data_IF_811872409345
#
_entry.id   IF_811872409345
#
_cell.length_a   1.000
_cell.length_b   1.000
_cell.length_c   1.000
_cell.angle_alpha   90.00
_cell.angle_beta   90.00
_cell.angle_gamma   90.00
#
_symmetry.space_group_name_H-M   'P 1'
#
loop_
_entity.id
_entity.type
_entity.pdbx_description
1 polymer ?
#
# COMPACT_ATOMS: atom_id res chain seq x y z
N UNK A 1 0.21 14.06 14.00
CA UNK A 1 0.85 13.11 14.55
C UNK A 1 0.52 11.85 13.95
N UNK A 2 1.56 11.22 13.29
CA UNK A 2 1.50 10.12 12.59
C UNK A 2 0.79 8.94 12.94
N UNK A 3 -0.30 8.38 13.19
CA UNK A 3 -1.22 7.76 14.01
C UNK A 3 -0.77 6.36 13.54
N UNK A 4 -0.18 5.44 12.33
CA UNK A 4 0.15 4.60 11.86
C UNK A 4 0.94 3.99 12.84
N UNK A 5 2.28 5.11 13.15
CA UNK A 5 3.65 5.32 13.51
C UNK A 5 3.39 4.98 15.00
N UNK A 6 2.65 5.10 15.75
CA UNK A 6 1.80 5.31 16.73
C UNK A 6 1.32 3.93 17.16
N UNK A 7 0.67 3.33 16.11
CA UNK A 7 0.32 1.84 15.90
C UNK A 7 1.52 0.52 15.94
N UNK A 8 2.76 1.40 15.32
CA UNK A 8 3.98 0.35 15.75
C UNK A 8 4.40 0.30 14.36
N UNK A 9 3.46 0.54 13.45
CA UNK A 9 4.25 0.87 11.94
C UNK A 9 5.19 1.43 11.25
N UNK A 10 6.03 1.02 10.84
CA UNK A 10 7.43 1.91 10.49
C UNK A 10 6.96 2.29 9.03
N UNK A 11 7.95 3.15 8.40
CA UNK A 11 7.99 3.83 7.02
C UNK A 11 8.49 2.86 5.92
N UNK A 12 8.51 2.11 6.39
CA UNK A 12 9.95 0.06 5.68
C UNK A 12 8.50 -0.71 5.59
N UNK A 13 7.39 -0.61 6.51
CA UNK A 13 6.18 -1.64 6.84
C UNK A 13 5.33 -0.68 5.19
N UNK A 14 5.86 0.77 4.94
CA UNK A 14 4.69 1.20 4.39
C UNK A 14 4.96 1.70 2.63
N UNK A 15 4.18 1.16 1.59
CA UNK A 15 4.19 1.90 0.56
C UNK A 15 3.14 3.10 -0.03
N UNK A 16 3.69 3.76 -0.37
CA UNK A 16 2.48 5.25 -0.82
C UNK A 16 2.86 5.47 -2.07
N UNK A 17 2.24 5.81 -2.89
CA UNK A 17 1.99 6.23 -3.75
C UNK A 17 0.84 7.33 -4.89
N UNK A 18 0.55 8.01 -6.11
CA UNK A 18 0.07 8.69 -5.85
C UNK A 18 -0.55 7.43 -7.34
N UNK A 19 -2.19 7.20 -7.07
CA UNK A 19 -2.86 6.38 -8.27
C UNK A 19 -2.24 6.71 -9.38
N UNK A 20 -2.08 5.70 -10.58
CA UNK A 20 -1.45 5.84 -11.73
C UNK A 20 -1.29 4.74 -12.06
N UNK A 21 -2.54 4.04 -13.76
CA UNK A 21 -2.52 2.81 -14.16
C UNK A 21 -1.34 2.21 -14.46
N UNK A 22 -0.74 3.58 -15.27
CA UNK A 22 -0.01 2.62 -16.53
C UNK A 22 1.47 2.34 -15.66
N UNK A 23 1.85 3.52 -14.90
CA UNK A 23 2.74 2.88 -13.86
C UNK A 23 2.58 1.76 -12.86
N UNK A 24 1.40 1.64 -12.70
CA UNK A 24 1.20 -0.06 -11.78
C UNK A 24 1.67 -0.93 -12.72
N UNK A 25 0.89 -0.99 -14.62
CA UNK A 25 0.73 -1.96 -14.88
C UNK A 25 2.68 -2.32 -15.51
N UNK A 26 2.95 -1.04 -15.49
CA UNK A 26 4.40 -1.18 -15.93
C UNK A 26 5.34 -1.78 -14.48
N UNK A 27 5.40 -1.33 -12.62
CA UNK A 27 5.62 -2.28 -11.94
C UNK A 27 5.63 -3.67 -11.58
N UNK A 28 4.28 -4.25 -12.19
CA UNK A 28 3.89 -5.68 -12.59
C UNK A 28 4.57 -6.51 -13.11
N UNK A 29 4.81 -5.90 -14.22
CA UNK A 29 5.63 -6.40 -15.54
C UNK A 29 7.28 -6.19 -15.39
N UNK A 30 7.44 -4.80 -14.93
CA UNK A 30 9.30 -4.97 -14.77
C UNK A 30 9.35 -3.66 -13.27
N UNK A 31 8.73 -4.88 -12.00
CA UNK A 31 8.89 -4.10 -10.81
C UNK A 31 10.54 -4.42 -10.64
N UNK A 32 11.49 -4.50 -10.97
CA UNK A 32 12.94 -4.00 -10.84
C UNK A 32 13.71 -2.85 -11.44
N UNK A 33 12.83 -2.02 -12.32
CA UNK A 33 13.00 -0.81 -12.85
C UNK A 33 12.54 0.52 -12.40
N UNK A 34 10.61 -0.25 -12.11
CA UNK A 34 9.30 0.61 -12.26
C UNK A 34 9.31 1.32 -10.61
N UNK A 35 9.73 2.68 -10.58
CA UNK A 35 9.93 3.50 -9.29
C UNK A 35 8.66 4.33 -8.92
N UNK A 36 7.15 4.04 -8.80
CA UNK A 36 6.41 4.33 -8.87
C UNK A 36 5.94 5.06 -7.05
N UNK A 37 7.00 4.75 -6.07
CA UNK A 37 6.85 5.07 -4.89
C UNK A 37 7.57 6.33 -4.62
N UNK A 38 6.55 7.32 -4.07
CA UNK A 38 6.85 8.85 -3.79
C UNK A 38 7.95 8.31 -2.23
N UNK A 39 7.44 7.52 -1.21
CA UNK A 39 7.94 7.50 -0.14
C UNK A 39 8.18 6.19 0.90
N UNK A 40 8.28 5.46 -0.07
CA UNK A 40 8.42 3.80 0.92
C UNK A 40 9.85 3.94 0.61
N UNK A 41 10.10 3.16 2.23
CA UNK A 41 11.63 2.36 2.20
C UNK A 41 11.73 1.28 2.10
N UNK A 42 10.73 0.63 1.05
CA UNK A 42 10.19 -1.38 0.82
C UNK A 42 11.42 -1.42 -0.11
N UNK A 43 12.09 -2.28 -0.35
CA UNK A 43 13.04 -3.00 -1.28
C UNK A 43 12.50 -4.13 -1.63
N UNK A 44 11.68 -4.79 -1.29
CA UNK A 44 11.08 -6.31 -1.36
C UNK A 44 10.39 -6.00 -2.45
N UNK A 45 11.03 -6.54 -3.80
CA UNK A 45 9.97 -7.02 -4.99
C UNK A 45 8.88 -7.53 -5.32
N UNK A 46 9.20 -8.97 -3.89
CA UNK A 46 7.60 -9.53 -4.12
C UNK A 46 6.48 -8.48 -3.83
N UNK A 47 7.03 -7.71 -2.75
CA UNK A 47 5.79 -6.70 -1.82
C UNK A 47 5.11 -5.07 -2.88
N UNK A 48 6.37 -5.33 -3.96
CA UNK A 48 6.24 -4.38 -4.73
C UNK A 48 4.80 -4.56 -5.59
N UNK A 49 5.26 -6.04 -6.19
CA UNK A 49 4.31 -7.10 -7.48
C UNK A 49 3.19 -6.58 -6.58
N UNK A 50 3.28 -7.42 -5.13
CA UNK A 50 2.09 -7.68 -5.12
C UNK A 50 1.00 -6.30 -4.48
N UNK A 51 2.13 -5.05 -4.26
CA UNK A 51 1.16 -4.04 -3.97
C UNK A 51 0.34 -3.87 -5.91
N UNK A 52 1.31 -3.99 -6.69
CA UNK A 52 0.79 -3.18 -8.03
C UNK A 52 -0.11 -4.17 -8.36
N UNK A 53 -0.46 -5.63 -8.16
CA UNK A 53 -1.63 -6.61 -8.31
C UNK A 53 -2.79 -6.24 -7.40
N UNK A 54 -2.93 -5.41 -6.63
CA UNK A 54 -3.75 -4.88 -5.34
C UNK A 54 -4.64 -4.05 -5.67
N UNK A 55 -3.88 -2.83 -6.34
CA UNK A 55 -3.96 -1.69 -6.49
C UNK A 55 -5.47 -1.29 -7.74
N UNK A 56 -4.80 -2.18 -8.61
CA UNK A 56 -6.11 -2.14 -10.10
C UNK A 56 -6.87 -3.09 -9.31
N UNK A 57 -7.12 -3.67 -7.96
CA UNK A 57 -8.80 -3.66 -7.86
C UNK A 57 -9.55 -2.72 -7.15
N UNK A 58 -8.77 -1.56 -7.16
CA UNK A 58 -9.47 0.37 -6.41
C UNK A 58 -10.47 0.05 -7.68
N UNK A 59 -11.52 0.33 -7.68
CA UNK A 59 -12.49 1.27 -8.45
C UNK A 59 -12.10 2.88 -8.75
N UNK A 60 -11.35 3.64 -7.81
CA UNK A 60 -10.84 4.75 -8.30
C UNK A 60 -9.54 4.93 -9.46
N UNK A 61 -9.50 6.35 -10.16
CA UNK A 61 -8.99 6.50 -10.91
C UNK A 61 -8.04 7.81 -10.92
N UNK A 62 -8.01 8.38 -9.37
CA UNK A 62 -7.24 9.22 -8.96
C UNK A 62 -6.58 8.79 -7.52
N UNK A 63 -5.67 9.54 -6.66
CA UNK A 63 -6.03 9.52 -4.68
C UNK A 63 -4.77 9.36 -4.49
N UNK A 64 -4.05 8.94 -3.49
CA UNK A 64 -3.14 8.06 -2.94
C UNK A 64 -3.22 7.08 -2.66
N UNK A 65 -2.64 6.04 -2.78
CA UNK A 65 -2.47 5.12 -2.24
C UNK A 65 -1.37 4.65 -1.63
N UNK A 66 -1.88 3.66 -0.19
CA UNK A 66 -1.54 3.45 1.01
C UNK A 66 -1.63 1.97 1.16
N UNK A 67 -0.64 1.21 0.98
CA UNK A 67 -0.42 -0.23 1.43
C UNK A 67 0.55 -0.63 2.52
N UNK A 68 -0.06 -1.47 3.43
CA UNK A 68 0.60 -1.16 4.84
C UNK A 68 0.55 -2.87 4.99
N UNK A 69 2.12 -3.73 5.21
CA UNK A 69 2.16 -4.80 5.74
C UNK A 69 2.26 -4.90 7.23
N UNK A 70 1.19 -5.27 7.57
CA UNK A 70 1.21 -5.75 8.88
C UNK A 70 0.89 -7.71 9.60
N UNK A 71 1.31 -7.24 10.60
CA UNK A 71 0.82 -9.05 11.21
C UNK A 71 -0.69 -9.14 11.32
N UNK A 72 -1.38 -10.05 10.65
CA UNK A 72 -2.50 -10.99 10.81
C UNK A 72 -3.37 -10.15 11.82
N UNK A 73 -3.34 -10.27 13.14
CA UNK A 73 -3.51 -9.92 14.40
C UNK A 73 -3.91 -8.51 14.46
N UNK A 74 -2.95 -7.20 13.80
CA UNK A 74 -3.36 -6.35 13.62
C UNK A 74 -3.71 -5.78 12.46
N UNK A 75 -4.58 -6.60 11.56
CA UNK A 75 -4.87 -6.16 10.34
C UNK A 75 -6.55 -5.27 10.91
N UNK A 76 -7.16 -5.97 11.86
CA UNK A 76 -8.38 -4.95 12.42
C UNK A 76 -8.37 -3.76 13.10
N UNK A 77 -6.83 -3.67 13.73
CA UNK A 77 -6.79 -2.35 14.21
C UNK A 77 -6.32 -1.32 13.35
N UNK A 78 -5.68 -1.79 12.56
CA UNK A 78 -4.72 -1.08 11.25
C UNK A 78 -5.90 -0.49 10.33
N UNK A 79 -7.30 -1.12 9.81
CA UNK A 79 -8.11 -0.95 8.73
C UNK A 79 -8.70 0.21 10.04
N UNK A 80 -9.35 0.34 10.88
CA UNK A 80 -9.54 1.00 11.55
C UNK A 80 -9.03 2.29 11.63
N UNK A 81 -7.72 2.26 12.12
CA UNK A 81 -6.75 3.35 11.89
C UNK A 81 -7.04 3.86 10.57
N UNK A 82 -6.92 3.58 9.24
CA UNK A 82 -7.33 4.29 8.12
C UNK A 82 -8.86 4.86 8.17
N UNK A 83 -9.88 3.87 8.25
CA UNK A 83 -11.13 4.67 8.13
C UNK A 83 -11.00 5.54 8.71
N UNK A 84 -10.91 5.96 9.82
CA UNK A 84 -10.52 7.19 10.92
C UNK A 84 -9.66 8.24 10.30
N UNK A 85 -8.56 7.78 9.48
CA UNK A 85 -7.70 9.26 8.66
C UNK A 85 -8.48 9.36 7.41
N UNK A 86 -9.25 8.67 7.09
CA UNK A 86 -10.43 9.24 5.69
C UNK A 86 -9.95 8.70 4.55
N UNK A 87 -9.58 6.85 4.69
CA UNK A 87 -9.41 6.09 3.79
C UNK A 87 -10.61 6.13 3.20
N UNK A 88 -10.89 6.37 1.77
CA UNK A 88 -12.12 6.50 0.98
C UNK A 88 -12.45 5.10 0.70
N UNK A 89 -11.32 3.98 -0.05
CA UNK A 89 -11.35 2.29 0.01
C UNK A 89 -10.29 1.74 0.64
N UNK A 90 -10.50 0.59 1.09
CA UNK A 90 -9.78 -0.34 1.79
C UNK A 90 -9.53 -1.69 1.68
N UNK A 91 -8.81 -2.38 1.15
CA UNK A 91 -8.61 -4.06 0.73
C UNK A 91 -7.53 -4.00 2.10
N UNK A 92 -8.13 -5.67 2.14
CA UNK A 92 -7.54 -6.02 3.24
C UNK A 92 -7.32 -7.54 2.67
N UNK A 93 -5.91 -7.54 1.93
CA UNK A 93 -5.60 -8.56 1.43
C UNK A 93 -4.95 -9.60 2.69
N UNK A 94 -5.08 -10.61 2.61
CA UNK A 94 -5.54 -11.97 3.71
C UNK A 94 -3.97 -13.25 3.61
N UNK A 95 -3.27 -12.81 2.85
CA UNK A 95 -1.95 -13.87 1.90
C UNK A 95 -2.09 -14.94 2.70
N UNK A 96 -2.42 -15.82 2.47
CA UNK A 96 -2.48 -17.36 3.45
C UNK A 96 -0.79 -18.29 2.87
#
# INVERSE_FOLDING_TARGET
MDTLKNSGIQRRDMIISAYDEEKFEDMRENATQSTPVIMSDQDDVGELKAFAENVQKLDEEDGIVVSVKVAKKKAQEVKSVMEQSGAFEIIVDDNK
#
